data_IF_131525298445
#
_entry.id   IF_131525298445
#
_cell.length_a   1.000
_cell.length_b   1.000
_cell.length_c   1.000
_cell.angle_alpha   90.00
_cell.angle_beta   90.00
_cell.angle_gamma   90.00
#
_symmetry.space_group_name_H-M   'P 1'
#
loop_
_entity.id
_entity.type
_entity.pdbx_description
1 polymer ?
#
# COMPACT_ATOMS: atom_id res chain seq x y z
N UNK A 1 -32.96 62.74 -35.62
CA UNK A 1 -31.70 62.60 -34.75
C UNK A 1 -30.65 61.58 -35.10
N UNK A 2 -30.22 61.86 -35.46
CA UNK A 2 -29.24 60.35 -36.50
C UNK A 2 -28.06 60.13 -35.16
N UNK A 3 -27.78 59.15 -34.56
CA UNK A 3 -26.97 58.38 -33.98
C UNK A 3 -25.79 57.94 -35.21
N UNK A 4 -24.53 58.53 -34.80
CA UNK A 4 -23.54 58.42 -36.07
C UNK A 4 -23.19 56.69 -35.70
N UNK A 5 -23.04 56.12 -36.58
CA UNK A 5 -22.57 54.69 -36.52
C UNK A 5 -20.66 54.68 -36.16
N UNK A 6 -20.51 55.69 -36.16
CA UNK A 6 -19.02 55.95 -35.36
C UNK A 6 -19.14 55.09 -33.95
N UNK A 7 -19.99 55.85 -33.02
CA UNK A 7 -20.47 55.14 -31.79
C UNK A 7 -20.95 53.98 -31.50
N UNK A 8 -21.29 52.65 -32.56
CA UNK A 8 -21.62 51.62 -32.21
C UNK A 8 -20.30 51.29 -32.16
N UNK A 9 -19.70 50.97 -33.13
CA UNK A 9 -17.97 50.06 -33.67
C UNK A 9 -17.14 50.43 -32.66
N UNK A 10 -17.17 51.94 -31.78
CA UNK A 10 -16.51 52.07 -30.52
C UNK A 10 -16.83 51.00 -28.92
N UNK A 11 -18.32 51.29 -28.92
CA UNK A 11 -19.23 50.28 -27.81
C UNK A 11 -18.70 48.73 -28.09
N UNK A 12 -19.06 48.36 -29.56
CA UNK A 12 -18.37 46.77 -30.00
C UNK A 12 -17.11 46.06 -29.72
N UNK A 13 -16.18 47.25 -30.25
CA UNK A 13 -14.58 46.99 -29.54
C UNK A 13 -14.48 46.92 -28.39
N UNK A 14 -14.95 48.01 -27.76
CA UNK A 14 -14.82 47.83 -25.88
C UNK A 14 -15.20 46.57 -25.36
N UNK A 15 -16.57 46.18 -25.77
CA UNK A 15 -17.30 44.86 -25.18
C UNK A 15 -16.41 43.74 -25.65
N UNK A 16 -16.33 43.32 -26.78
CA UNK A 16 -15.28 42.45 -27.52
C UNK A 16 -13.81 42.49 -26.13
N UNK A 17 -13.13 43.21 -26.67
CA UNK A 17 -11.66 43.33 -25.48
C UNK A 17 -11.77 43.23 -24.55
N UNK A 18 -12.83 43.24 -23.93
CA UNK A 18 -13.17 43.19 -21.97
C UNK A 18 -13.64 41.23 -22.33
N UNK A 19 -14.33 40.83 -23.07
CA UNK A 19 -14.44 39.86 -23.33
C UNK A 19 -13.25 38.37 -23.70
N UNK A 20 -12.59 39.21 -24.27
CA UNK A 20 -11.41 38.68 -24.34
C UNK A 20 -10.04 38.59 -22.90
N UNK A 21 -10.07 39.47 -22.68
CA UNK A 21 -9.75 40.04 -21.21
C UNK A 21 -10.02 39.48 -20.15
N UNK A 22 -11.39 38.93 -19.64
CA UNK A 22 -11.83 37.95 -19.01
C UNK A 22 -11.60 36.64 -19.02
N UNK A 23 -11.83 36.14 -20.89
CA UNK A 23 -11.09 34.88 -21.17
C UNK A 23 -9.55 34.54 -20.94
N UNK A 24 -8.95 35.37 -21.28
CA UNK A 24 -7.50 35.35 -20.61
C UNK A 24 -7.21 35.49 -19.10
N UNK A 25 -7.83 36.03 -18.53
CA UNK A 25 -7.87 36.12 -16.91
C UNK A 25 -8.35 34.79 -16.18
N UNK A 26 -9.23 34.00 -16.64
CA UNK A 26 -9.43 32.46 -16.68
C UNK A 26 -8.15 31.61 -16.44
N UNK A 27 -7.16 32.13 -15.99
CA UNK A 27 -5.96 31.20 -15.46
C UNK A 27 -6.38 29.81 -14.77
N UNK A 28 -5.75 28.83 -16.48
CA UNK A 28 -5.77 27.55 -16.09
C UNK A 28 -5.26 27.57 -14.65
N UNK A 29 -6.70 27.10 -13.98
CA UNK A 29 -6.52 26.28 -12.60
C UNK A 29 -5.90 25.08 -12.98
N UNK A 30 -4.11 25.23 -12.58
CA UNK A 30 -3.92 23.61 -12.35
C UNK A 30 -4.56 22.78 -11.51
N UNK A 31 -5.20 21.72 -11.76
CA UNK A 31 -5.62 20.65 -10.75
C UNK A 31 -4.66 20.04 -10.69
N UNK A 32 -4.12 20.00 -9.11
CA UNK A 32 -2.93 19.76 -8.69
C UNK A 32 -3.82 18.44 -8.39
N UNK A 33 -3.62 17.51 -9.04
CA UNK A 33 -4.08 16.03 -8.80
C UNK A 33 -3.79 15.35 -7.14
N UNK A 34 -4.71 15.13 -6.11
CA UNK A 34 -4.56 14.50 -5.22
C UNK A 34 -3.32 13.81 -5.42
N UNK A 35 -2.64 13.45 -4.45
CA UNK A 35 -1.75 12.59 -4.24
C UNK A 35 -2.23 11.22 -3.82
N UNK A 36 -1.59 10.10 -4.46
CA UNK A 36 -2.04 8.76 -4.60
C UNK A 36 -1.75 7.92 -3.30
N UNK A 37 -2.44 7.38 -2.15
CA UNK A 37 -2.64 6.91 -1.17
C UNK A 37 -2.30 5.54 -1.46
N UNK A 38 -1.00 5.25 -0.55
CA UNK A 38 -1.15 4.35 -0.21
C UNK A 38 -0.90 3.50 1.24
N UNK A 39 -1.77 2.25 1.25
CA UNK A 39 -2.01 1.81 2.45
C UNK A 39 -1.10 0.71 2.64
N UNK A 40 0.19 0.59 3.60
CA UNK A 40 0.82 -0.68 4.11
C UNK A 40 0.73 -1.44 5.39
N UNK A 41 -0.47 -2.10 4.62
CA UNK A 41 -0.76 -3.46 5.93
C UNK A 41 0.26 -4.26 6.18
N UNK A 42 0.40 -4.53 7.60
CA UNK A 42 1.13 -6.10 7.62
C UNK A 42 1.07 -6.06 9.35
N UNK A 43 1.89 -6.88 10.36
CA UNK A 43 2.12 -7.01 11.48
C UNK A 43 3.69 -5.78 11.62
N UNK A 44 4.73 -6.33 12.78
CA UNK A 44 5.45 -5.96 13.47
C UNK A 44 6.74 -5.58 12.22
N UNK A 45 6.72 -6.46 10.96
CA UNK A 45 7.67 -5.93 9.82
C UNK A 45 7.24 -4.53 9.10
N UNK A 46 6.05 -4.58 8.99
CA UNK A 46 5.52 -3.04 8.47
C UNK A 46 5.03 -1.93 9.53
N UNK A 47 5.15 -2.34 10.80
CA UNK A 47 4.46 -1.58 11.97
C UNK A 47 6.31 -1.16 12.67
N UNK A 48 7.56 -2.25 12.78
CA UNK A 48 8.39 -1.22 13.41
C UNK A 48 9.74 -1.42 12.55
N UNK A 49 10.08 -1.74 11.08
CA UNK A 49 10.79 -1.35 10.21
C UNK A 49 10.73 -0.01 9.73
N UNK A 50 11.48 0.62 9.20
CA UNK A 50 11.63 1.63 8.07
C UNK A 50 11.17 1.65 6.60
N UNK A 51 10.43 0.68 6.39
CA UNK A 51 10.48 0.85 4.66
C UNK A 51 9.30 1.60 4.70
N UNK A 52 8.67 1.68 4.84
CA UNK A 52 7.45 2.68 4.69
C UNK A 52 8.42 4.34 4.68
N UNK A 53 9.07 4.62 5.62
CA UNK A 53 9.37 5.72 5.23
C UNK A 53 10.55 6.03 4.02
N UNK A 54 11.28 4.73 4.43
CA UNK A 54 11.81 5.05 2.64
C UNK A 54 11.17 4.83 1.19
N UNK A 55 10.43 4.07 1.44
CA UNK A 55 8.72 4.01 0.01
C UNK A 55 8.63 5.62 0.01
N UNK A 56 8.31 6.07 1.05
CA UNK A 56 7.56 7.70 0.99
C UNK A 56 8.58 8.74 0.53
N UNK A 57 9.70 8.31 0.89
CA UNK A 57 11.15 9.47 0.50
C UNK A 57 11.07 9.21 -1.54
N UNK A 58 11.09 8.13 -1.28
CA UNK A 58 11.50 7.65 -3.01
C UNK A 58 9.99 8.41 -3.76
N UNK A 59 8.86 7.53 -3.15
CA UNK A 59 7.58 8.61 -4.01
C UNK A 59 7.67 9.31 -4.13
N UNK A 60 7.73 10.67 -3.56
CA UNK A 60 7.72 12.07 -3.11
C UNK A 60 6.68 12.74 -2.92
N UNK A 61 6.24 13.45 -2.75
CA UNK A 61 5.12 14.69 -2.66
C UNK A 61 3.66 14.01 -3.78
N UNK A 62 4.33 13.36 -5.03
CA UNK A 62 2.74 12.71 -5.66
C UNK A 62 1.95 11.31 -4.76
N UNK A 63 2.40 10.73 -3.65
CA UNK A 63 2.51 10.17 -2.99
C UNK A 63 2.10 10.44 -1.22
N UNK A 64 0.95 9.85 -0.45
CA UNK A 64 0.88 9.90 0.12
C UNK A 64 0.67 8.24 1.13
N UNK A 65 1.67 7.71 1.45
CA UNK A 65 2.46 6.53 2.33
C UNK A 65 1.70 6.27 3.86
N UNK A 66 1.08 5.54 3.79
CA UNK A 66 0.50 5.27 5.72
C UNK A 66 0.76 3.52 5.80
N UNK A 67 1.19 3.82 7.16
CA UNK A 67 1.61 2.49 7.81
C UNK A 67 0.24 2.33 8.99
N UNK A 68 0.33 1.29 8.30
CA UNK A 68 -1.33 0.18 9.30
C UNK A 68 -0.61 -1.11 9.85
N UNK A 69 0.31 -0.73 10.20
CA UNK A 69 1.16 -1.88 10.49
C UNK A 69 0.81 -2.38 12.42
N UNK A 70 0.39 -3.63 12.52
CA UNK A 70 0.18 -3.99 14.46
C UNK A 70 0.85 -5.62 14.37
N UNK A 71 1.94 -5.13 14.99
CA UNK A 71 2.56 -6.25 16.09
C UNK A 71 2.33 -7.32 16.45
N UNK A 72 2.72 -8.64 15.70
CA UNK A 72 2.19 -9.87 16.41
C UNK A 72 1.27 -10.07 15.58
N UNK A 73 0.43 -10.07 14.53
CA UNK A 73 -0.79 -9.72 13.75
C UNK A 73 -0.65 -11.00 13.23
N UNK A 74 -1.54 -11.67 12.96
CA UNK A 74 -1.62 -12.69 11.99
C UNK A 74 -2.83 -12.64 11.13
N UNK A 75 -3.01 -13.41 9.50
CA UNK A 75 -3.62 -13.53 8.78
C UNK A 75 -5.14 -14.48 9.48
N UNK A 76 -4.68 -15.71 10.02
CA UNK A 76 -5.82 -16.36 10.77
C UNK A 76 -6.52 -15.97 11.86
N UNK A 77 -7.76 -16.28 11.77
CA UNK A 77 -8.72 -15.67 12.61
C UNK A 77 -9.02 -16.66 13.77
N UNK A 78 -8.00 -17.99 14.21
CA UNK A 78 -7.52 -18.54 14.83
C UNK A 78 -6.71 -18.33 15.62
N UNK A 79 -5.92 -17.12 15.92
CA UNK A 79 -5.11 -16.40 17.23
C UNK A 79 -5.56 -15.53 17.80
N UNK A 80 -5.03 -15.34 18.69
CA UNK A 80 -5.76 -14.42 19.67
C UNK A 80 -5.57 -12.89 19.09
N UNK A 81 -4.65 -12.60 18.22
CA UNK A 81 -4.30 -11.27 17.38
C UNK A 81 -4.46 -11.46 16.33
N UNK A 82 -6.15 -11.26 15.24
CA UNK A 82 -5.92 -11.60 14.09
C UNK A 82 -5.82 -9.85 13.76
N UNK A 83 -5.25 -9.83 12.41
CA UNK A 83 -5.14 -8.37 11.81
C UNK A 83 -6.28 -7.66 11.62
N UNK A 84 -7.41 -8.47 11.01
CA UNK A 84 -9.02 -7.50 11.11
C UNK A 84 -9.74 -7.56 11.89
N UNK A 85 -9.61 -8.09 13.19
CA UNK A 85 -9.96 -7.89 14.68
C UNK A 85 -9.04 -5.84 14.97
N UNK A 86 -7.90 -5.73 14.81
CA UNK A 86 -7.45 -4.54 15.08
C UNK A 86 -7.85 -3.24 14.70
N UNK A 87 -7.80 -2.23 15.53
CA UNK A 87 -8.25 -0.70 14.58
C UNK A 87 -7.60 -0.48 13.40
N UNK A 88 -6.01 -0.79 13.08
CA UNK A 88 -5.57 -0.40 11.88
C UNK A 88 -6.26 -0.99 10.72
N UNK A 89 -7.05 -1.87 10.79
CA UNK A 89 -7.60 -2.62 9.47
C UNK A 89 -9.06 -1.80 9.17
N UNK A 90 -9.80 -1.62 10.20
CA UNK A 90 -10.34 -0.37 9.86
C UNK A 90 -9.96 0.98 9.29
N UNK A 91 -9.04 2.11 10.20
CA UNK A 91 -8.15 2.90 9.63
C UNK A 91 -7.75 2.66 8.45
N UNK A 92 -6.89 1.74 7.78
CA UNK A 92 -6.79 1.66 6.44
C UNK A 92 -7.55 1.65 5.45
N UNK A 93 -8.64 0.82 5.72
CA UNK A 93 -10.50 1.50 4.77
C UNK A 93 -11.04 3.07 4.64
N UNK A 94 -10.73 3.35 6.38
CA UNK A 94 -11.23 4.80 5.74
C UNK A 94 -10.12 5.50 5.17
N UNK A 95 -8.88 5.34 5.61
CA UNK A 95 -7.83 6.08 4.50
C UNK A 95 -7.98 5.86 3.14
N UNK A 96 -9.31 4.97 2.56
CA UNK A 96 -9.73 5.19 1.45
C UNK A 96 -8.61 4.82 -0.03
N UNK A 97 -7.47 3.95 0.54
CA UNK A 97 -5.74 4.00 -0.55
C UNK A 97 -6.47 3.90 -1.83
N UNK A 98 -5.90 3.84 -2.67
CA UNK A 98 -5.48 3.72 -4.24
C UNK A 98 -5.01 2.75 -4.36
N UNK A 99 -3.89 2.38 -3.60
CA UNK A 99 -2.74 1.24 -3.78
C UNK A 99 -2.79 0.80 -2.03
N UNK A 100 -3.09 -0.84 -1.83
CA UNK A 100 -2.95 -1.53 -0.90
C UNK A 100 -2.14 -2.32 -0.85
N UNK A 101 -0.55 -2.21 -0.33
CA UNK A 101 0.47 -3.21 0.01
C UNK A 101 0.04 -4.62 1.19
N UNK A 102 -0.19 -5.30 0.57
CA UNK A 102 -0.60 -6.40 2.56
C UNK A 102 0.37 -7.40 2.68
N UNK A 103 1.62 -7.21 3.56
CA UNK A 103 2.59 -8.05 4.19
C UNK A 103 1.81 -8.70 5.28
N UNK A 104 1.54 -9.82 5.27
CA UNK A 104 1.00 -10.16 6.45
C UNK A 104 1.10 -12.09 5.69
N UNK A 105 1.50 -12.62 7.59
CA UNK A 105 1.96 -14.10 7.03
C UNK A 105 3.11 -14.12 7.68
N UNK A 106 4.11 -13.68 8.46
CA UNK A 106 5.33 -14.41 9.19
C UNK A 106 4.55 -14.88 10.15
N UNK A 107 3.96 -14.46 11.28
CA UNK A 107 3.49 -14.69 12.44
C UNK A 107 2.16 -15.99 12.42
N UNK A 108 1.69 -16.56 11.34
CA UNK A 108 0.94 -17.48 11.01
C UNK A 108 1.95 -18.87 11.06
N UNK A 109 3.46 -18.16 10.99
CA UNK A 109 4.19 -19.73 11.22
C UNK A 109 4.57 -20.17 12.38
N UNK A 110 3.76 -19.60 13.60
CA UNK A 110 3.96 -19.86 15.22
C UNK A 110 2.45 -20.68 15.28
N UNK A 111 1.75 -20.79 14.53
CA UNK A 111 0.08 -21.36 14.59
C UNK A 111 0.81 -22.92 14.32
N UNK A 112 -0.31 -23.97 14.75
CA UNK A 112 -0.51 -25.34 14.59
C UNK A 112 -0.95 -25.46 13.06
N UNK A 113 -1.06 -26.42 12.65
CA UNK A 113 -1.14 -26.82 11.47
C UNK A 113 -2.51 -27.00 11.01
N UNK A 114 -3.40 -27.28 11.93
CA UNK A 114 -4.90 -26.88 12.56
C UNK A 114 -5.18 -25.48 12.40
N UNK A 115 -5.11 -24.83 13.16
CA UNK A 115 -5.27 -23.39 12.99
C UNK A 115 -4.40 -22.46 11.50
N UNK A 116 -4.15 -23.05 10.69
CA UNK A 116 -3.42 -22.33 9.59
C UNK A 116 -4.27 -22.87 8.47
N UNK A 117 -5.13 -23.97 8.67
CA UNK A 117 -5.82 -25.03 7.71
C UNK A 117 -6.74 -23.86 6.99
N UNK A 118 -7.45 -22.86 7.33
CA UNK A 118 -8.23 -21.87 7.06
C UNK A 118 -7.61 -20.49 6.36
N UNK A 119 -6.14 -20.15 6.43
CA UNK A 119 -5.50 -19.39 6.39
C UNK A 119 -5.81 -18.56 4.81
N UNK A 120 -6.11 -19.63 3.83
CA UNK A 120 -6.23 -18.95 2.41
C UNK A 120 -7.57 -17.92 2.99
N UNK A 121 -8.80 -18.72 3.04
CA UNK A 121 -10.14 -18.33 2.80
C UNK A 121 -9.93 -17.14 3.86
N UNK A 122 -9.14 -17.26 5.13
CA UNK A 122 -8.96 -15.81 6.23
C UNK A 122 -8.56 -14.73 5.74
N UNK A 123 -7.54 -15.17 4.56
CA UNK A 123 -6.57 -14.21 3.95
C UNK A 123 -7.96 -13.07 2.72
N UNK A 124 -8.41 -14.20 2.13
CA UNK A 124 -9.67 -13.44 1.15
C UNK A 124 -10.62 -12.85 1.84
N UNK A 125 -10.83 -13.54 2.94
CA UNK A 125 -11.73 -12.49 3.81
C UNK A 125 -11.15 -11.27 4.36
N UNK A 126 -10.22 -11.35 4.95
CA UNK A 126 -9.34 -10.08 4.62
C UNK A 126 -9.30 -8.88 3.56
N UNK A 127 -8.98 -9.29 2.37
CA UNK A 127 -8.86 -8.40 1.53
C UNK A 127 -10.40 -7.89 0.93
N UNK A 128 -11.16 -8.91 0.43
CA UNK A 128 -12.39 -8.50 0.28
C UNK A 128 -13.23 -7.09 0.71
N UNK A 129 -12.75 -6.52 1.58
CA UNK A 129 -13.40 -4.92 2.29
C UNK A 129 -12.61 -4.13 1.79
N UNK A 130 -11.07 -3.81 1.42
CA UNK A 130 -10.46 -3.21 0.13
C UNK A 130 -10.88 -3.05 -0.96
N UNK A 131 -11.49 -4.57 -1.46
CA UNK A 131 -11.64 -4.50 -3.05
C UNK A 131 -12.98 -3.61 -3.22
N UNK A 132 -13.65 -3.41 -1.88
CA UNK A 132 -15.19 -2.92 -1.97
C UNK A 132 -14.99 -1.23 -1.80
N UNK A 133 -14.14 -0.84 -1.57
CA UNK A 133 -13.63 1.01 -1.01
C UNK A 133 -14.11 1.50 -2.58
N UNK A 134 -14.68 2.66 -2.07
CA UNK A 134 -14.83 3.43 -3.20
C UNK A 134 -14.03 3.62 -4.29
N UNK A 135 -12.75 4.01 -3.68
CA UNK A 135 -11.70 4.15 -4.57
C UNK A 135 -11.05 3.01 -5.49
N UNK A 136 -11.45 1.80 -5.35
CA UNK A 136 -11.18 0.75 -6.25
C UNK A 136 -9.70 0.20 -6.29
N UNK A 137 -8.98 0.37 -5.24
CA UNK A 137 -7.60 -0.22 -5.02
C UNK A 137 -7.08 -1.05 -5.49
N UNK A 138 -5.99 -0.77 -6.68
CA UNK A 138 -5.00 -1.38 -6.95
C UNK A 138 -4.48 -2.70 -5.22
N UNK A 139 -4.22 -3.71 -5.51
CA UNK A 139 -3.92 -4.67 -4.06
C UNK A 139 -2.63 -6.05 -4.61
N UNK A 140 -1.64 -5.47 -3.51
CA UNK A 140 -0.69 -6.39 -3.57
C UNK A 140 -0.17 -6.87 -2.75
N UNK A 141 -0.12 -8.25 -2.86
CA UNK A 141 0.04 -9.19 -1.83
C UNK A 141 1.64 -9.53 -1.77
N UNK A 142 2.02 -9.49 -0.59
CA UNK A 142 3.44 -9.31 -0.38
C UNK A 142 4.17 -10.77 -0.13
N UNK A 143 4.99 -11.33 -0.61
CA UNK A 143 5.33 -12.60 -0.11
C UNK A 143 6.72 -12.13 1.07
N UNK A 144 6.15 -12.24 2.60
CA UNK A 144 6.76 -12.19 3.49
C UNK A 144 8.39 -12.23 3.20
N UNK A 145 9.11 -11.60 3.56
CA UNK A 145 10.71 -12.00 3.62
C UNK A 145 11.21 -13.33 4.72
N UNK A 146 12.21 -13.48 4.23
CA UNK A 146 13.09 -15.38 5.13
C UNK A 146 12.88 -14.77 6.29
N UNK A 147 12.72 -15.85 6.94
CA UNK A 147 13.46 -16.19 8.57
C UNK A 147 14.82 -16.65 8.65
N UNK A 148 15.82 -15.66 9.59
CA UNK A 148 17.27 -16.72 10.38
C UNK A 148 16.80 -17.17 11.19
N UNK A 149 17.92 -17.46 11.55
CA UNK A 149 18.03 -17.83 13.19
C UNK A 149 17.88 -16.78 13.88
N UNK A 150 16.93 -16.75 15.05
CA UNK A 150 15.99 -15.84 15.18
C UNK A 150 15.80 -16.39 17.07
N UNK A 151 15.51 -15.72 18.14
CA UNK A 151 15.37 -15.54 19.32
C UNK A 151 14.00 -15.86 19.93
N UNK A 152 13.14 -15.24 18.59
CA UNK A 152 11.81 -15.33 19.01
C UNK A 152 10.97 -16.79 18.78
N UNK A 153 12.10 -17.61 18.63
CA UNK A 153 11.86 -18.83 18.13
C UNK A 153 10.48 -19.38 17.10
N UNK A 154 10.27 -17.92 15.74
CA UNK A 154 9.87 -17.97 14.72
C UNK A 154 10.51 -19.57 14.01
N UNK A 155 9.26 -20.20 13.36
CA UNK A 155 10.13 -21.57 12.66
C UNK A 155 9.54 -20.96 10.94
N UNK A 156 11.22 -20.81 10.49
CA UNK A 156 11.14 -20.53 9.68
C UNK A 156 11.16 -21.48 8.74
N UNK A 157 11.19 -23.00 8.65
CA UNK A 157 10.90 -24.08 8.52
C UNK A 157 9.06 -23.73 7.83
N UNK A 158 8.17 -23.72 8.95
CA UNK A 158 7.09 -23.56 8.22
C UNK A 158 6.90 -22.26 7.78
N UNK A 159 7.23 -20.98 7.94
CA UNK A 159 6.85 -20.26 7.04
C UNK A 159 7.50 -20.41 5.66
N UNK A 160 8.35 -21.24 5.33
CA UNK A 160 8.75 -21.38 3.50
C UNK A 160 8.08 -22.25 3.17
N UNK A 161 8.06 -23.67 3.66
CA UNK A 161 7.10 -24.23 3.40
C UNK A 161 5.46 -24.58 3.65
N UNK A 162 4.85 -24.04 4.41
CA UNK A 162 3.47 -23.65 4.75
C UNK A 162 2.73 -22.63 4.38
N UNK A 163 3.41 -21.35 4.88
CA UNK A 163 2.76 -19.97 4.96
C UNK A 163 3.07 -19.49 3.76
N UNK A 164 4.24 -19.18 2.96
CA UNK A 164 4.24 -19.25 2.04
C UNK A 164 3.73 -19.53 0.79
N UNK A 165 3.66 -21.10 0.65
CA UNK A 165 2.72 -21.03 -1.02
C UNK A 165 1.42 -21.09 -0.18
N UNK A 166 0.75 -20.74 0.64
CA UNK A 166 -0.46 -20.35 0.75
C UNK A 166 -1.19 -18.77 0.27
N UNK A 167 0.02 -18.14 0.62
CA UNK A 167 -0.02 -16.76 0.69
C UNK A 167 0.28 -16.61 -1.58
N UNK A 168 0.90 -17.25 -1.93
CA UNK A 168 0.77 -17.88 -3.33
C UNK A 168 -0.20 -18.28 -4.03
N UNK A 169 -1.27 -19.01 -3.03
CA UNK A 169 -2.43 -20.05 -3.55
C UNK A 169 -3.63 -18.82 -3.48
N UNK A 170 -3.70 -17.92 -2.45
CA UNK A 170 -4.16 -17.17 -2.13
C UNK A 170 -4.22 -15.67 -3.59
N UNK A 171 -3.04 -15.04 -3.73
CA UNK A 171 -2.95 -14.21 -4.64
C UNK A 171 -3.46 -15.01 -6.23
N UNK A 172 -3.69 -16.07 -6.04
CA UNK A 172 -3.36 -16.84 -7.93
C UNK A 172 -5.08 -17.29 -7.91
N UNK A 173 -5.81 -17.64 -6.45
CA UNK A 173 -6.83 -17.63 -6.30
C UNK A 173 -7.47 -16.37 -7.15
N UNK A 174 -7.38 -15.29 -5.98
CA UNK A 174 -7.81 -14.13 -6.08
C UNK A 174 -7.48 -13.44 -7.64
N UNK A 175 -6.38 -13.24 -8.29
CA UNK A 175 -5.59 -13.10 -8.98
C UNK A 175 -5.09 -11.67 -9.44
N UNK A 176 -4.75 -11.73 -7.91
CA UNK A 176 -3.82 -9.79 -7.59
C UNK A 176 -2.44 -10.33 -7.44
N UNK A 177 -1.75 -9.37 -7.78
CA UNK A 177 -0.03 -9.29 -8.05
C UNK A 177 0.31 -9.50 -6.62
N UNK A 178 1.70 -10.54 -6.82
CA UNK A 178 2.26 -10.24 -5.66
C UNK A 178 3.62 -9.50 -5.66
N UNK A 179 4.33 -8.78 -5.13
CA UNK A 179 5.32 -8.89 -4.34
C UNK A 179 6.60 -9.56 -3.75
N UNK A 180 7.72 -9.90 -4.29
CA UNK A 180 8.51 -11.20 -3.98
C UNK A 180 9.21 -10.18 -2.86
N UNK A 181 9.43 -10.60 -1.14
CA UNK A 181 10.70 -10.30 -0.42
C UNK A 181 11.51 -11.20 0.20
N UNK A 182 11.08 -12.63 -0.30
CA UNK A 182 11.74 -13.53 0.05
C UNK A 182 12.87 -13.74 -0.73
N UNK A 183 12.95 -13.75 -1.76
CA UNK A 183 13.97 -14.21 -3.02
C UNK A 183 14.99 -12.86 -2.54
N UNK A 184 15.15 -11.68 -2.48
CA UNK A 184 16.14 -10.77 -2.87
C UNK A 184 16.70 -10.54 -1.51
N UNK A 185 16.36 -11.16 -0.29
CA UNK A 185 16.71 -11.27 1.28
C UNK A 185 17.08 -12.40 1.40
N UNK A 186 17.04 -13.54 1.09
CA UNK A 186 17.40 -15.04 0.86
C UNK A 186 18.65 -15.20 1.96
N UNK A 187 19.74 -14.25 1.16
CA UNK A 187 21.44 -14.52 1.27
C UNK A 187 21.28 -13.55 1.69
N UNK A 188 20.60 -12.98 2.44
CA UNK A 188 21.58 -11.77 3.56
C UNK A 188 20.88 -11.93 4.71
N UNK A 189 21.41 -12.52 5.69
CA UNK A 189 20.77 -12.58 6.99
C UNK A 189 20.82 -11.08 7.66
N UNK A 190 22.45 -10.12 7.40
CA UNK A 190 22.57 -9.19 8.12
C UNK A 190 21.85 -8.32 7.70
N UNK A 191 21.03 -7.92 6.79
CA UNK A 191 19.77 -7.06 6.77
C UNK A 191 18.84 -7.45 7.18
N UNK A 192 18.75 -7.92 8.58
CA UNK A 192 17.60 -8.31 9.97
C UNK A 192 18.57 -8.17 11.65
N UNK A 193 17.93 -7.30 11.90
CA UNK A 193 18.19 -7.35 13.68
C UNK A 193 18.46 -8.24 14.57
N UNK A 194 17.82 -8.93 14.35
CA UNK A 194 17.17 -10.46 14.86
C UNK A 194 16.62 -11.71 14.20
N UNK A 195 16.59 -11.85 13.54
CA UNK A 195 16.95 -12.78 12.29
C UNK A 195 15.35 -12.65 11.95
N UNK A 196 14.28 -11.91 12.16
CA UNK A 196 12.76 -11.76 11.88
C UNK A 196 12.53 -9.99 11.16
N UNK A 197 12.94 -9.04 11.68
CA UNK A 197 13.07 -7.79 11.52
C UNK A 197 13.92 -7.10 10.57
N UNK A 198 13.70 -6.46 9.31
CA UNK A 198 14.55 -5.86 8.24
C UNK A 198 15.51 -5.32 9.27
N UNK A 199 16.66 -4.53 9.64
CA UNK A 199 17.17 -3.12 9.52
C UNK A 199 16.95 -2.30 8.30
N UNK A 200 17.74 -1.42 8.56
CA UNK A 200 17.83 -0.15 7.31
C UNK A 200 18.14 -0.43 6.26
N UNK A 201 19.03 -1.53 5.72
CA UNK A 201 19.53 -1.94 4.57
C UNK A 201 18.10 -2.94 4.20
N UNK A 202 18.05 -4.19 4.69
CA UNK A 202 16.31 -5.00 4.29
C UNK A 202 15.24 -3.91 3.77
N UNK A 203 15.22 -3.08 4.64
CA UNK A 203 14.08 -2.50 4.61
C UNK A 203 14.37 -1.27 3.62
N UNK A 204 15.42 -0.77 3.30
CA UNK A 204 15.62 0.11 1.81
C UNK A 204 15.31 -1.20 0.14
N UNK A 205 15.33 -2.80 0.46
CA UNK A 205 15.31 -3.63 -0.53
C UNK A 205 13.70 -3.62 -0.40
N UNK A 206 12.76 -3.71 0.75
CA UNK A 206 11.37 -3.85 0.88
C UNK A 206 10.81 -2.33 0.16
N UNK A 207 11.67 -1.16 0.67
CA UNK A 207 10.63 -0.27 -0.35
C UNK A 207 11.37 0.25 -1.81
N UNK A 208 12.32 -0.87 -1.68
CA UNK A 208 12.74 -0.66 -3.59
C UNK A 208 11.72 -1.80 -4.62
N UNK A 209 11.60 -2.93 -3.65
CA UNK A 209 10.48 -3.87 -4.32
C UNK A 209 9.33 -3.45 -4.62
N UNK A 210 8.40 -2.79 -3.77
CA UNK A 210 7.35 -2.45 -3.51
C UNK A 210 7.49 -0.77 -4.45
N UNK A 211 8.28 -0.19 -4.41
CA UNK A 211 8.05 1.18 -5.40
C UNK A 211 8.14 0.56 -7.07
N UNK A 212 9.04 -0.28 -7.09
CA UNK A 212 9.02 -0.75 -8.79
C UNK A 212 7.70 -1.27 -9.19
N UNK A 213 7.13 -2.26 -8.26
CA UNK A 213 5.61 -2.67 -8.39
C UNK A 213 4.79 -1.94 -8.59
N UNK A 214 4.80 -0.69 -8.27
CA UNK A 214 3.30 0.52 -7.77
C UNK A 214 3.93 1.49 -8.87
N UNK A 215 4.71 1.46 -9.66
CA UNK A 215 5.09 2.79 -10.44
C UNK A 215 5.76 2.62 -11.65
#
# INVERSE_FOLDING_TARGET
MKISLKWFATALGLVILTAILATLLHGTQSVVASPVRVACVGDSITRDTQYFEVLSSMLGANYTVRNFGVGRTTVSLQFEKPYMRQSAFQEAQTFNPDVVVIMLGTNDAYLSQQQRNNFTDDYKTLIAPFRSLPSNPEIYIVIPPPVFNNTMGLPAVVLDNEVIPKVNQTATELGLPTIDMYTPLLGNPEAFQDGVHPNLEGSQVIAAEIYDAIT
#
